data_IF_734484014297
#
_entry.id   IF_734484014297
#
_cell.length_a   1.000
_cell.length_b   1.000
_cell.length_c   1.000
_cell.angle_alpha   90.00
_cell.angle_beta   90.00
_cell.angle_gamma   90.00
#
_symmetry.space_group_name_H-M   'P 1'
#
loop_
_entity.id
_entity.type
_entity.pdbx_description
1 polymer ?
#
# COMPACT_ATOMS: atom_id res chain seq x y z
N UNK A 1 -16.45 -25.05 -48.75
CA UNK A 1 -15.23 -24.74 -48.51
C UNK A 1 -15.29 -23.20 -47.16
N UNK A 2 -13.79 -23.87 -46.58
CA UNK A 2 -13.76 -22.89 -45.19
C UNK A 2 -13.65 -21.83 -45.96
N UNK A 3 -14.40 -20.73 -45.60
CA UNK A 3 -13.84 -19.48 -46.18
C UNK A 3 -13.56 -17.99 -44.96
N UNK A 4 -13.51 -19.28 -43.64
CA UNK A 4 -13.27 -18.09 -42.77
C UNK A 4 -11.65 -18.35 -42.37
N UNK A 5 -10.81 -19.06 -43.10
CA UNK A 5 -9.51 -18.99 -42.83
C UNK A 5 -8.84 -17.65 -43.12
N UNK A 6 -8.98 -17.12 -44.66
CA UNK A 6 -8.23 -15.92 -44.80
C UNK A 6 -8.50 -14.99 -43.75
N UNK A 7 -10.28 -14.67 -43.20
CA UNK A 7 -10.40 -13.84 -42.49
C UNK A 7 -9.64 -13.78 -40.89
N UNK A 8 -9.90 -15.33 -40.49
CA UNK A 8 -9.04 -15.33 -38.91
C UNK A 8 -7.43 -15.33 -39.18
N UNK A 9 -6.70 -15.39 -40.16
CA UNK A 9 -5.20 -15.38 -40.43
C UNK A 9 -5.22 -13.61 -40.77
N UNK A 10 -5.62 -12.90 -41.08
CA UNK A 10 -5.73 -11.15 -41.21
C UNK A 10 -5.81 -10.91 -39.93
N UNK A 11 -7.18 -11.54 -39.13
CA UNK A 11 -7.53 -11.15 -37.67
C UNK A 11 -6.11 -11.49 -36.76
N UNK A 12 -5.60 -12.44 -36.53
CA UNK A 12 -4.36 -13.05 -36.73
C UNK A 12 -3.53 -11.96 -36.20
N UNK A 13 -2.79 -11.56 -37.68
CA UNK A 13 -2.38 -10.08 -38.10
C UNK A 13 -2.35 -9.60 -37.55
N UNK A 14 -3.31 -8.49 -37.57
CA UNK A 14 -3.75 -7.30 -36.37
C UNK A 14 -3.69 -7.69 -35.05
N UNK A 15 -3.76 -8.70 -34.13
CA UNK A 15 -3.74 -8.88 -33.11
C UNK A 15 -2.21 -9.02 -32.73
N UNK A 16 -1.13 -9.46 -33.63
CA UNK A 16 0.33 -9.59 -33.92
C UNK A 16 1.32 -8.51 -33.99
N UNK A 17 0.74 -7.15 -35.00
CA UNK A 17 0.82 -5.95 -34.63
C UNK A 17 0.39 -5.26 -33.48
N UNK A 18 -0.75 -5.38 -32.93
CA UNK A 18 -1.08 -4.79 -31.28
C UNK A 18 -0.25 -5.04 -30.52
N UNK A 19 0.43 -6.38 -30.60
CA UNK A 19 1.15 -6.78 -29.53
C UNK A 19 2.68 -6.08 -29.66
N UNK A 20 3.00 -6.35 -30.96
CA UNK A 20 4.38 -5.91 -31.06
C UNK A 20 4.41 -4.37 -31.01
N UNK A 21 3.41 -3.74 -31.39
CA UNK A 21 3.30 -2.28 -30.39
C UNK A 21 3.33 -2.15 -29.25
N UNK A 22 2.60 -2.89 -28.49
CA UNK A 22 2.20 -2.83 -26.88
C UNK A 22 3.98 -2.84 -26.03
N UNK A 23 4.94 -4.00 -26.65
CA UNK A 23 5.84 -4.54 -26.45
C UNK A 23 7.05 -3.48 -26.84
N UNK A 24 6.97 -2.53 -27.87
CA UNK A 24 7.21 -1.94 -28.61
C UNK A 24 7.47 -0.68 -27.21
N UNK A 25 6.41 -0.07 -26.90
CA UNK A 25 6.23 0.81 -26.36
C UNK A 25 6.37 0.83 -24.61
N UNK A 26 6.35 -0.63 -24.48
CA UNK A 26 6.21 -1.31 -22.62
C UNK A 26 7.92 -1.49 -22.56
N UNK A 27 8.74 -1.97 -23.74
CA UNK A 27 10.51 -1.68 -23.33
C UNK A 27 10.83 -0.08 -23.60
N UNK A 28 10.39 0.88 -24.07
CA UNK A 28 10.98 2.21 -23.68
C UNK A 28 11.27 2.74 -22.53
N UNK A 29 12.38 3.14 -22.19
CA UNK A 29 12.52 3.58 -20.84
C UNK A 29 12.19 5.06 -19.91
N UNK A 30 11.40 3.97 -18.94
CA UNK A 30 10.13 5.10 -18.55
C UNK A 30 8.58 5.09 -18.88
N UNK A 31 8.64 3.65 -19.58
CA UNK A 31 7.24 3.42 -19.71
C UNK A 31 6.25 2.65 -18.59
N UNK A 32 7.05 2.43 -18.20
CA UNK A 32 6.23 2.03 -16.48
C UNK A 32 6.81 2.99 -15.15
N UNK A 33 6.31 4.33 -15.17
CA UNK A 33 6.76 4.97 -13.81
C UNK A 33 5.77 4.87 -12.82
N UNK A 34 5.88 4.25 -11.73
CA UNK A 34 5.62 3.83 -10.42
C UNK A 34 5.91 5.80 -9.55
N UNK A 35 4.48 6.41 -10.14
CA UNK A 35 4.40 7.22 -9.42
C UNK A 35 3.05 7.85 -8.49
N UNK A 36 3.42 8.08 -7.39
CA UNK A 36 2.43 7.96 -6.03
C UNK A 36 1.18 8.77 -6.60
N UNK A 37 -0.11 8.30 -5.99
CA UNK A 37 -0.93 8.54 -6.35
C UNK A 37 -1.98 9.62 -6.53
N UNK A 38 -2.03 10.69 -6.99
CA UNK A 38 -2.62 12.01 -6.88
C UNK A 38 -4.05 12.18 -5.88
N UNK A 39 -4.14 13.54 -5.05
CA UNK A 39 -5.54 13.11 -4.24
C UNK A 39 -6.74 13.32 -5.07
N UNK A 40 -7.59 12.67 -4.45
CA UNK A 40 -9.06 12.67 -5.53
C UNK A 40 -9.99 13.75 -6.01
N UNK A 41 -9.13 15.02 -5.64
CA UNK A 41 -9.49 16.14 -6.21
C UNK A 41 -8.55 16.21 -7.43
N UNK A 42 -7.56 15.94 -7.44
CA UNK A 42 -7.17 16.42 -9.32
C UNK A 42 -7.41 15.78 -10.48
N UNK A 43 -8.54 14.80 -9.77
CA UNK A 43 -8.59 14.33 -11.32
C UNK A 43 -10.32 15.19 -11.45
N UNK A 44 -10.96 15.41 -10.77
CA UNK A 44 -11.67 16.41 -11.58
C UNK A 44 -11.12 17.29 -12.07
N UNK A 45 -10.27 18.37 -11.60
CA UNK A 45 -10.06 19.49 -11.81
C UNK A 45 -8.96 18.97 -13.37
N UNK A 46 -8.76 18.18 -13.39
CA UNK A 46 -7.78 17.21 -14.68
C UNK A 46 -9.42 17.62 -15.93
N UNK A 47 -9.97 16.70 -15.30
CA UNK A 47 -11.02 16.28 -16.38
C UNK A 47 -11.35 17.53 -16.81
N UNK A 48 -11.86 18.67 -15.92
CA UNK A 48 -12.50 20.22 -16.07
C UNK A 48 -11.42 20.49 -17.30
N UNK A 49 -10.04 20.25 -16.68
CA UNK A 49 -9.01 21.39 -17.39
C UNK A 49 -8.85 20.75 -19.26
N UNK A 50 -9.17 19.50 -19.15
CA UNK A 50 -9.24 18.75 -20.56
C UNK A 50 -10.52 18.98 -21.72
N UNK A 51 -11.46 19.07 -20.59
CA UNK A 51 -12.52 19.50 -21.47
C UNK A 51 -12.74 20.95 -21.83
N UNK A 52 -12.17 22.05 -20.92
CA UNK A 52 -11.73 23.03 -21.59
C UNK A 52 -11.01 23.21 -22.51
N UNK A 53 -9.46 22.53 -22.54
CA UNK A 53 -8.87 22.64 -24.01
C UNK A 53 -9.65 22.38 -24.92
N UNK A 54 -10.84 21.37 -24.97
CA UNK A 54 -11.37 20.61 -25.93
C UNK A 54 -12.33 21.22 -26.93
N UNK A 55 -13.51 21.87 -26.00
CA UNK A 55 -14.32 22.85 -25.96
C UNK A 55 -14.64 24.57 -26.37
N UNK A 56 -12.68 24.46 -25.78
CA UNK A 56 -12.62 26.08 -26.13
C UNK A 56 -11.65 26.54 -27.92
N UNK A 57 -12.27 27.46 -28.46
CA UNK A 57 -11.58 27.41 -29.86
C UNK A 57 -11.18 28.52 -29.58
N UNK A 58 -9.68 28.95 -30.28
CA UNK A 58 -8.35 29.77 -30.23
C UNK A 58 -7.77 29.45 -29.43
N UNK A 59 -6.79 31.04 -28.79
CA UNK A 59 -5.74 30.45 -28.09
C UNK A 59 -6.27 30.75 -26.48
N UNK A 60 -7.85 30.81 -26.10
CA UNK A 60 -8.30 30.72 -24.96
C UNK A 60 -7.97 29.59 -23.99
N UNK A 61 -7.80 28.51 -24.79
CA UNK A 61 -7.92 27.20 -24.59
C UNK A 61 -6.44 26.70 -23.45
N UNK A 62 -5.94 27.53 -24.02
CA UNK A 62 -4.34 26.89 -23.44
C UNK A 62 -4.47 27.69 -21.74
N UNK A 63 -5.24 28.41 -20.94
CA UNK A 63 -5.71 28.20 -20.08
C UNK A 63 -6.14 26.80 -19.23
N UNK A 64 -6.40 26.58 -19.89
CA UNK A 64 -6.72 24.92 -19.62
C UNK A 64 -5.80 23.45 -19.43
N UNK A 65 -5.17 23.90 -20.07
CA UNK A 65 -3.45 23.29 -19.72
C UNK A 65 -2.78 23.28 -18.28
N UNK A 66 -2.88 24.33 -17.24
CA UNK A 66 -2.53 23.52 -16.02
C UNK A 66 -3.45 23.32 -15.26
N UNK A 67 -4.61 23.59 -15.75
CA UNK A 67 -5.63 22.07 -14.98
C UNK A 67 -5.73 21.04 -15.57
N UNK A 68 -6.09 20.58 -16.85
CA UNK A 68 -5.30 19.38 -17.53
C UNK A 68 -4.06 18.77 -16.48
N UNK A 69 -3.41 19.35 -16.65
CA UNK A 69 -1.60 19.45 -15.60
C UNK A 69 -1.61 18.93 -14.43
N UNK A 70 -3.19 18.80 -13.79
CA UNK A 70 -3.20 19.07 -12.18
C UNK A 70 -2.68 17.92 -11.86
N UNK A 71 -2.79 16.39 -12.26
CA UNK A 71 -2.50 15.08 -11.99
C UNK A 71 -1.08 15.03 -11.53
N UNK A 72 -0.27 15.87 -12.39
CA UNK A 72 1.10 15.77 -12.53
C UNK A 72 1.80 16.63 -11.81
N UNK A 73 1.23 18.01 -11.38
CA UNK A 73 1.79 18.83 -10.63
C UNK A 73 1.12 18.85 -8.93
N UNK A 74 0.20 18.20 -9.07
CA UNK A 74 -0.50 18.39 -7.59
C UNK A 74 0.43 17.72 -6.26
N UNK A 75 0.95 18.68 -5.31
CA UNK A 75 1.61 17.69 -4.25
C UNK A 75 1.26 16.58 -3.66
N UNK A 76 2.07 15.13 -3.36
CA UNK A 76 1.68 13.91 -3.25
C UNK A 76 1.37 14.04 -1.84
N UNK A 77 1.12 13.15 -1.10
CA UNK A 77 0.80 12.90 0.23
C UNK A 77 2.03 12.50 0.73
N UNK A 78 2.45 12.29 2.03
CA UNK A 78 3.54 12.11 2.25
C UNK A 78 3.96 10.68 2.46
N UNK A 79 4.75 10.13 2.37
CA UNK A 79 5.13 8.58 2.63
C UNK A 79 4.68 7.98 3.90
N UNK A 80 3.91 6.99 3.96
CA UNK A 80 3.86 6.32 5.67
C UNK A 80 5.49 5.85 5.63
N UNK A 81 5.52 5.70 7.12
CA UNK A 81 7.13 5.27 7.57
C UNK A 81 6.76 3.79 7.91
N UNK A 82 5.41 2.98 8.20
CA UNK A 82 5.46 1.07 7.60
C UNK A 82 3.76 1.56 7.34
N UNK A 83 3.80 0.45 6.98
CA UNK A 83 2.46 -0.26 5.86
C UNK A 83 2.21 -1.69 6.79
N UNK A 84 1.14 -1.88 7.35
CA UNK A 84 0.74 -3.52 8.12
C UNK A 84 -0.27 -3.40 7.12
N UNK A 85 -0.88 -5.01 6.48
CA UNK A 85 -1.32 -5.28 5.63
C UNK A 85 -2.74 -5.73 6.76
N UNK A 86 -3.75 -6.23 6.30
CA UNK A 86 -5.05 -7.04 6.42
C UNK A 86 -5.17 -8.46 7.26
N UNK A 87 -5.46 -8.16 8.66
CA UNK A 87 -5.02 -9.40 9.59
C UNK A 87 -4.00 -9.50 9.71
N UNK A 88 -2.65 -8.33 10.17
CA UNK A 88 -1.30 -8.33 10.32
C UNK A 88 -0.35 -8.97 10.47
N UNK A 89 -0.97 -10.09 9.06
CA UNK A 89 0.45 -10.87 9.13
C UNK A 89 1.14 -10.54 7.19
N UNK A 90 1.21 -10.07 7.33
CA UNK A 90 2.48 -9.13 5.92
C UNK A 90 2.44 -6.85 6.20
N UNK A 91 3.66 -6.99 6.34
CA UNK A 91 4.28 -5.69 6.95
C UNK A 91 5.50 -5.21 5.70
N UNK A 92 5.45 -3.60 5.52
CA UNK A 92 6.21 -3.25 4.79
C UNK A 92 7.03 -1.98 5.68
N UNK A 93 7.91 -1.40 5.59
CA UNK A 93 8.55 -0.09 5.74
C UNK A 93 8.81 0.51 4.96
N UNK A 94 9.19 1.90 5.07
CA UNK A 94 9.64 2.60 3.71
C UNK A 94 10.78 3.16 4.26
N UNK A 95 12.27 2.67 3.14
CA UNK A 95 13.32 2.95 3.73
C UNK A 95 13.73 3.92 2.44
N UNK A 96 13.76 5.07 1.89
CA UNK A 96 14.19 5.67 0.69
C UNK A 96 13.32 6.29 0.26
N UNK A 97 13.41 5.03 -1.19
CA UNK A 97 12.09 5.25 -2.23
C UNK A 97 11.41 4.01 -2.01
N UNK A 98 12.30 2.87 -1.02
CA UNK A 98 11.86 1.31 -1.28
C UNK A 98 10.82 1.04 -0.36
N UNK A 99 10.07 0.24 -0.71
CA UNK A 99 9.06 -0.63 0.22
C UNK A 99 9.69 -1.85 0.97
N UNK A 100 10.40 -2.10 1.89
CA UNK A 100 10.96 -3.43 2.11
C UNK A 100 9.83 -4.46 2.86
N UNK A 101 9.49 -5.08 2.34
CA UNK A 101 8.67 -6.40 2.50
C UNK A 101 8.95 -7.38 3.73
N UNK A 102 8.59 -7.44 4.42
CA UNK A 102 9.09 -8.08 5.84
C UNK A 102 8.88 -9.97 5.68
N UNK A 103 7.62 -9.89 4.52
CA UNK A 103 7.41 -11.07 4.15
C UNK A 103 7.12 -11.65 2.92
N UNK A 104 8.19 -11.58 2.48
CA UNK A 104 8.24 -12.02 0.73
C UNK A 104 7.04 -13.63 0.33
N UNK A 105 7.01 -13.44 -0.63
CA UNK A 105 6.16 -14.62 -1.46
C UNK A 105 4.46 -14.80 -0.43
N UNK A 106 4.06 -13.53 0.45
CA UNK A 106 2.83 -13.76 1.00
C UNK A 106 2.07 -12.53 0.81
N UNK A 107 0.70 -12.85 0.04
CA UNK A 107 -0.50 -11.62 -0.13
C UNK A 107 0.36 -10.63 -0.59
N UNK A 108 1.30 -10.79 -1.52
CA UNK A 108 2.26 -10.09 -2.30
C UNK A 108 1.13 -9.07 -3.20
N UNK A 109 -0.14 -9.24 -3.89
CA UNK A 109 -1.15 -8.34 -4.13
C UNK A 109 -1.30 -6.95 -3.45
N UNK A 110 -1.03 -7.82 -1.85
CA UNK A 110 -1.74 -6.21 -1.16
C UNK A 110 -0.26 -4.92 -0.99
N UNK A 111 0.75 -5.82 -0.87
CA UNK A 111 1.92 -5.38 -0.85
C UNK A 111 2.79 -4.34 -1.90
N UNK A 112 2.05 -5.21 -3.40
CA UNK A 112 2.76 -4.49 -4.27
C UNK A 112 1.63 -3.40 -4.90
N UNK A 113 0.64 -3.60 -4.51
CA UNK A 113 -0.87 -2.39 -4.65
C UNK A 113 -0.51 -1.20 -3.47
N UNK A 114 -0.11 -1.55 -2.69
CA UNK A 114 0.07 -0.09 -2.00
C UNK A 114 1.76 0.34 -1.91
N UNK A 115 2.29 -0.33 -2.16
CA UNK A 115 3.44 0.38 -2.86
C UNK A 115 3.51 1.11 -4.00
N UNK A 116 2.90 0.62 -5.00
CA UNK A 116 2.28 1.50 -6.27
C UNK A 116 1.67 2.72 -5.92
N UNK A 117 1.01 2.47 -5.32
CA UNK A 117 -0.12 3.80 -5.12
C UNK A 117 0.67 4.97 -4.22
N UNK A 118 1.75 4.37 -2.81
CA UNK A 118 2.78 5.58 -2.79
C UNK A 118 3.80 5.61 -3.98
N UNK A 119 4.11 5.31 -4.51
CA UNK A 119 5.07 4.98 -5.36
C UNK A 119 6.66 4.94 -5.36
N UNK A 120 6.35 3.51 -4.37
CA UNK A 120 7.34 2.98 -3.71
C UNK A 120 7.86 1.93 -4.87
N UNK A 121 8.88 1.58 -4.87
CA UNK A 121 10.04 0.47 -5.06
C UNK A 121 9.55 -1.11 -4.08
N UNK A 122 8.77 -1.69 -5.25
CA UNK A 122 9.06 -3.45 -3.76
C UNK A 122 10.12 -3.91 -3.79
N UNK A 123 10.48 -4.23 -2.97
CA UNK A 123 11.63 -4.77 -2.31
C UNK A 123 11.71 -6.10 -1.29
N UNK A 124 11.86 -7.21 -1.87
CA UNK A 124 11.92 -8.30 -0.16
C UNK A 124 13.11 -7.50 0.46
N UNK A 125 12.79 -8.06 2.39
CA UNK A 125 13.90 -7.72 3.23
C UNK A 125 15.09 -8.80 2.78
N UNK A 126 16.23 -8.00 3.35
CA UNK A 126 17.19 -8.81 2.99
C UNK A 126 17.28 -10.06 4.03
N UNK A 127 17.58 -11.29 3.96
CA UNK A 127 17.83 -11.83 5.15
C UNK A 127 19.21 -11.82 6.32
N UNK A 128 20.19 -10.54 5.92
CA UNK A 128 20.81 -10.96 7.22
C UNK A 128 19.92 -9.54 7.94
N UNK A 129 20.57 -9.57 9.36
CA UNK A 129 19.66 -8.46 9.91
C UNK A 129 18.58 -8.81 10.34
N UNK A 130 18.39 -9.84 10.35
CA UNK A 130 16.57 -10.26 10.47
C UNK A 130 16.56 -11.93 10.82
N UNK A 131 16.06 -11.92 12.75
CA UNK A 131 15.66 -13.26 12.82
C UNK A 131 14.29 -13.86 12.67
N UNK A 132 14.15 -14.55 11.81
CA UNK A 132 12.66 -14.67 11.49
C UNK A 132 12.44 -16.32 11.64
N UNK A 133 11.17 -16.43 12.31
CA UNK A 133 11.29 -17.89 12.18
C UNK A 133 9.28 -18.21 11.84
N UNK A 134 9.15 -19.12 11.85
CA UNK A 134 7.59 -20.01 11.17
C UNK A 134 6.85 -18.97 11.38
N UNK A 135 6.64 -18.17 12.90
CA UNK A 135 5.34 -17.77 13.29
C UNK A 135 5.26 -16.26 13.54
N UNK A 136 7.40 -15.95 13.43
CA UNK A 136 7.28 -13.93 13.91
C UNK A 136 8.54 -13.90 12.98
N UNK A 137 8.92 -12.45 12.90
CA UNK A 137 9.71 -12.21 12.12
C UNK A 137 10.13 -10.54 12.75
N UNK A 138 11.49 -10.93 13.63
CA UNK A 138 11.93 -9.50 14.35
C UNK A 138 13.20 -8.75 13.58
N UNK A 139 13.57 -7.33 13.20
CA UNK A 139 14.83 -6.96 13.43
C UNK A 139 15.92 -7.39 14.18
N UNK A 140 17.22 -6.93 13.54
CA UNK A 140 18.13 -7.26 14.33
C UNK A 140 18.68 -5.70 14.63
N UNK A 141 18.95 -5.11 15.46
CA UNK A 141 18.94 -4.08 16.40
C UNK A 141 18.08 -2.37 16.13
N UNK A 142 18.29 -1.56 15.31
CA UNK A 142 17.71 -0.99 14.93
C UNK A 142 16.97 -1.10 13.35
N UNK A 143 17.49 -1.68 12.39
CA UNK A 143 17.11 -1.68 11.23
C UNK A 143 15.86 -1.50 10.81
N UNK A 144 14.66 -1.75 11.46
CA UNK A 144 13.43 -1.48 11.50
C UNK A 144 12.58 -1.41 12.48
N UNK A 145 10.96 -0.10 12.49
CA UNK A 145 10.59 -0.25 13.81
C UNK A 145 9.78 -1.32 13.85
N UNK A 146 9.71 -2.28 12.98
CA UNK A 146 8.49 -2.66 12.99
C UNK A 146 8.70 -4.24 13.29
N UNK A 147 8.44 -5.04 14.31
CA UNK A 147 8.28 -6.82 13.89
C UNK A 147 7.01 -7.37 13.75
N UNK A 148 6.77 -8.71 13.87
CA UNK A 148 5.59 -9.13 13.15
C UNK A 148 5.19 -10.80 13.96
N UNK A 149 4.42 -10.99 14.22
CA UNK A 149 3.69 -12.43 14.70
C UNK A 149 2.36 -12.85 14.08
N UNK A 150 2.75 -13.89 12.68
CA UNK A 150 1.34 -14.37 11.98
C UNK A 150 1.27 -15.51 12.65
N UNK A 151 1.20 -16.17 13.91
CA UNK A 151 0.80 -16.93 14.61
C UNK A 151 -0.60 -16.81 14.70
N UNK A 152 -1.48 -18.40 14.57
CA UNK A 152 -2.90 -18.20 14.91
C UNK A 152 -2.75 -17.84 16.30
N UNK A 153 -2.16 -18.79 16.83
CA UNK A 153 -2.16 -19.05 18.38
C UNK A 153 -1.25 -17.45 19.15
N UNK A 154 -1.66 -16.67 20.02
CA UNK A 154 -1.09 -15.68 20.80
C UNK A 154 0.18 -16.51 20.88
N UNK A 155 1.13 -15.34 20.63
CA UNK A 155 2.55 -15.70 21.58
C UNK A 155 2.36 -15.99 22.78
N UNK A 156 3.85 -16.57 23.28
CA UNK A 156 3.67 -16.49 24.75
C UNK A 156 4.16 -15.34 25.34
N UNK A 157 4.36 -15.07 26.80
CA UNK A 157 4.92 -13.71 27.30
C UNK A 157 5.94 -13.43 26.96
N UNK A 158 6.69 -15.00 26.77
CA UNK A 158 8.36 -14.32 26.51
C UNK A 158 8.30 -14.29 24.96
N UNK A 159 7.85 -14.41 23.82
CA UNK A 159 7.55 -14.22 22.92
C UNK A 159 7.16 -12.93 22.51
N UNK A 160 6.37 -12.69 22.85
CA UNK A 160 5.73 -10.93 22.76
C UNK A 160 6.55 -10.47 23.67
N UNK A 161 7.37 -10.23 24.85
CA UNK A 161 8.74 -9.50 25.19
C UNK A 161 9.81 -9.23 24.48
N UNK A 162 10.25 -10.19 23.22
CA UNK A 162 11.52 -10.87 22.43
C UNK A 162 10.46 -9.72 21.49
N UNK A 163 9.73 -9.81 20.85
CA UNK A 163 9.04 -8.66 19.69
C UNK A 163 9.51 -7.32 19.78
N UNK A 164 8.66 -7.11 21.36
CA UNK A 164 8.54 -5.37 21.95
C UNK A 164 9.93 -5.21 22.64
N UNK A 165 10.95 -5.88 22.74
CA UNK A 165 12.43 -5.71 22.96
C UNK A 165 13.15 -4.86 21.92
N UNK A 166 13.03 -5.68 20.66
CA UNK A 166 13.31 -5.42 19.17
C UNK A 166 12.25 -4.81 18.21
N UNK A 167 11.42 -4.49 18.43
CA UNK A 167 10.39 -3.30 17.35
C UNK A 167 9.93 -2.53 18.16
N UNK A 168 9.33 -0.71 17.64
CA UNK A 168 8.80 -0.17 18.09
C UNK A 168 7.63 -0.20 18.02
N UNK A 169 7.18 -1.06 16.75
CA UNK A 169 5.92 -1.31 16.45
C UNK A 169 5.57 -3.12 15.99
N UNK A 170 4.94 -3.27 16.98
CA UNK A 170 4.71 -5.42 16.84
C UNK A 170 3.51 -5.38 16.37
N UNK A 171 2.79 -6.40 15.53
CA UNK A 171 1.96 -6.36 14.57
C UNK A 171 1.64 -8.14 15.34
N UNK A 172 0.62 -8.09 15.90
CA UNK A 172 0.47 -9.32 16.30
C UNK A 172 -0.99 -10.23 15.40
N UNK A 173 -1.25 -10.85 14.40
CA UNK A 173 -2.20 -11.42 14.00
C UNK A 173 -3.67 -11.80 15.05
N UNK A 174 -3.14 -12.34 16.10
CA UNK A 174 -3.39 -13.01 16.96
C UNK A 174 -4.03 -12.27 18.03
N UNK A 175 -5.34 -12.29 18.97
CA UNK A 175 -5.50 -11.32 20.02
C UNK A 175 -4.75 -11.55 21.39
N UNK A 176 -4.56 -10.52 21.60
CA UNK A 176 -3.66 -10.72 23.13
C UNK A 176 -4.64 -9.96 24.50
N UNK A 177 -4.48 -10.71 25.06
CA UNK A 177 -5.06 -10.39 26.47
C UNK A 177 -4.22 -9.70 27.26
N UNK A 178 -2.94 -9.74 27.46
CA UNK A 178 -2.42 -9.72 28.49
C UNK A 178 -0.84 -8.88 27.81
N UNK A 179 -0.13 -7.08 27.92
CA UNK A 179 0.91 -7.05 27.14
C UNK A 179 1.85 -7.61 28.61
N UNK A 180 3.25 -7.89 28.38
CA UNK A 180 4.22 -7.41 29.50
C UNK A 180 5.05 -6.42 29.07
N UNK A 181 5.51 -5.74 30.54
CA UNK A 181 6.23 -4.57 31.01
C UNK A 181 7.40 -4.19 29.96
N UNK A 182 7.87 -5.15 28.80
CA UNK A 182 8.55 -4.87 28.10
C UNK A 182 8.12 -3.95 26.46
N UNK A 183 6.58 -4.12 26.33
CA UNK A 183 5.86 -3.74 25.82
C UNK A 183 5.32 -2.37 25.77
N UNK A 184 5.90 -1.90 27.06
CA UNK A 184 5.11 -0.25 27.75
C UNK A 184 6.34 0.72 26.79
N UNK A 185 5.49 1.66 25.97
CA UNK A 185 6.03 2.73 25.39
C UNK A 185 6.19 2.17 23.75
N UNK A 186 5.45 0.89 23.00
CA UNK A 186 5.71 0.38 22.30
C UNK A 186 4.24 0.40 21.73
N UNK A 187 3.98 0.53 20.19
CA UNK A 187 2.85 0.34 19.58
C UNK A 187 2.57 -1.31 19.45
N UNK A 188 1.90 -1.55 19.78
CA UNK A 188 1.57 -2.82 19.37
C UNK A 188 -0.20 -2.95 18.62
N UNK A 189 0.24 -4.01 18.00
CA UNK A 189 -1.57 -4.00 16.99
C UNK A 189 -1.68 -6.02 17.51
N UNK A 190 -3.07 -5.98 17.70
CA UNK A 190 -3.28 -7.32 17.47
C UNK A 190 -4.42 -7.73 16.69
N UNK A 191 -4.88 -8.91 17.36
CA UNK A 191 -6.13 -9.31 15.90
C UNK A 191 -7.33 -8.84 16.04
N UNK A 192 -7.48 -8.08 17.41
CA UNK A 192 -8.80 -6.70 17.32
C UNK A 192 -8.61 -6.06 16.78
N UNK A 193 -7.63 -5.22 16.46
CA UNK A 193 -7.16 -4.21 16.23
C UNK A 193 -7.13 -4.34 14.52
N UNK A 194 -6.32 -5.36 13.91
CA UNK A 194 -6.92 -5.57 12.77
C UNK A 194 -8.33 -5.95 12.13
N UNK A 195 -9.11 -6.57 13.33
CA UNK A 195 -10.31 -7.39 12.42
C UNK A 195 -11.06 -5.90 12.56
N UNK A 196 -11.12 -4.62 13.67
CA UNK A 196 -11.75 -3.93 13.39
C UNK A 196 -11.80 -2.50 12.55
N UNK A 197 -9.59 -2.17 12.05
CA UNK A 197 -9.68 -1.43 11.42
C UNK A 197 -9.16 -2.22 10.23
N UNK A 198 -8.67 -2.86 9.55
CA UNK A 198 -7.93 -3.96 8.45
C UNK A 198 -6.91 -3.60 8.85
N UNK A 199 -6.43 -3.04 7.09
CA UNK A 199 -4.76 -2.39 6.77
C UNK A 199 -4.78 -1.13 7.34
N UNK A 200 -3.66 -1.14 8.04
CA UNK A 200 -2.99 0.72 8.78
C UNK A 200 -1.73 0.85 7.75
N UNK A 201 -1.87 2.54 7.76
CA UNK A 201 -0.52 3.17 7.32
C UNK A 201 0.10 4.08 8.78
N UNK A 202 1.52 3.61 8.81
CA UNK A 202 1.76 4.51 10.66
C UNK A 202 2.62 5.52 9.58
N UNK A 203 2.25 6.83 10.70
CA UNK A 203 3.71 7.95 10.15
C UNK A 203 4.28 7.97 11.14
N UNK A 204 5.35 8.38 11.63
CA UNK A 204 6.33 8.86 12.96
C UNK A 204 6.16 10.18 12.90
N UNK A 205 5.71 10.59 14.69
CA UNK A 205 5.39 11.60 14.72
C UNK A 205 6.34 12.08 16.28
N UNK A 206 6.67 13.86 16.49
CA UNK A 206 7.38 13.47 17.88
C UNK A 206 6.51 13.03 18.85
N UNK A 207 5.91 12.61 18.83
CA UNK A 207 5.42 12.16 20.29
C UNK A 207 4.70 10.49 20.15
N UNK A 208 5.06 9.64 18.81
CA UNK A 208 4.92 8.59 18.73
C UNK A 208 4.31 7.97 17.24
N UNK A 209 2.99 7.26 17.10
CA UNK A 209 2.63 7.18 15.74
C UNK A 209 1.50 7.35 15.18
N UNK A 210 1.14 8.29 13.92
CA UNK A 210 0.01 8.55 13.73
C UNK A 210 -0.58 7.31 12.53
N UNK A 211 -1.74 6.46 12.92
CA UNK A 211 -2.21 5.49 12.32
C UNK A 211 -3.39 6.09 11.51
N UNK A 212 -3.59 5.71 9.98
CA UNK A 212 -4.60 5.46 9.40
C UNK A 212 -4.77 4.43 8.92
N UNK A 213 -6.79 3.60 9.62
CA UNK A 213 -6.88 2.79 9.19
C UNK A 213 -7.94 2.49 7.86
N UNK A 214 -8.10 1.58 7.25
CA UNK A 214 -8.83 1.26 6.09
C UNK A 214 -10.33 1.32 6.15
N UNK A 215 -10.61 1.41 7.61
CA UNK A 215 -11.77 1.24 8.34
C UNK A 215 -12.18 3.10 7.77
N UNK A 216 -11.39 3.92 8.13
CA UNK A 216 -11.55 5.33 8.07
C UNK A 216 -11.72 6.12 6.96
N UNK A 217 -11.18 5.19 5.87
CA UNK A 217 -11.49 6.18 4.58
C UNK A 217 -12.31 5.49 3.73
N UNK A 218 -12.43 3.75 3.96
CA UNK A 218 -13.01 3.10 2.86
C UNK A 218 -14.56 3.34 3.11
N UNK A 219 -15.23 4.50 3.97
CA UNK A 219 -16.52 4.32 4.70
C UNK A 219 -16.97 3.32 5.16
N UNK A 220 -18.11 3.39 5.46
CA UNK A 220 -19.50 2.35 5.18
C UNK A 220 -20.36 1.61 4.44
N UNK A 221 -19.45 0.15 4.19
CA UNK A 221 -20.09 -0.45 3.02
C UNK A 221 -21.34 -1.61 3.31
N UNK A 222 -22.25 -1.73 2.53
CA UNK A 222 -23.07 -2.77 2.99
C UNK A 222 -22.92 -4.36 2.89
N UNK A 223 -21.38 -4.22 2.08
CA UNK A 223 -20.61 -6.01 1.68
C UNK A 223 -19.64 -5.92 2.84
N UNK A 224 -19.02 -4.74 3.16
CA UNK A 224 -17.87 -5.08 4.60
C UNK A 224 -18.51 -5.36 5.58
N UNK A 225 -18.20 -5.95 6.24
CA UNK A 225 -18.79 -5.98 7.69
C UNK A 225 -18.27 -5.03 8.69
N UNK A 226 -19.01 -4.27 8.48
CA UNK A 226 -18.64 -3.27 9.77
C UNK A 226 -18.82 -3.53 11.26
N UNK A 227 -17.17 -3.76 11.81
CA UNK A 227 -17.71 -3.31 12.71
C UNK A 227 -17.57 -2.88 13.73
N UNK A 228 -19.02 -3.08 14.70
CA UNK A 228 -19.45 -2.41 15.47
C UNK A 228 -18.60 -1.58 16.54
N UNK A 229 -18.35 -0.13 15.91
CA UNK A 229 -17.72 0.74 16.94
C UNK A 229 -17.06 2.28 16.55
N UNK A 230 -17.45 2.59 15.05
CA UNK A 230 -17.30 3.57 14.80
C UNK A 230 -18.23 4.88 14.55
N UNK A 231 -19.11 4.80 15.85
CA UNK A 231 -20.01 6.13 16.03
C UNK A 231 -19.79 6.19 17.39
N UNK A 232 -18.52 7.28 17.30
CA UNK A 232 -18.61 8.43 18.06
C UNK A 232 -17.36 9.11 18.02
N UNK A 233 -16.35 9.70 17.37
CA UNK A 233 -15.67 10.73 18.01
C UNK A 233 -16.15 12.10 16.53
N UNK A 234 -17.32 13.08 17.21
CA UNK A 234 -17.41 14.32 17.09
C UNK A 234 -17.80 15.11 18.44
N UNK A 235 -17.04 15.36 19.15
CA UNK A 235 -16.96 16.89 19.49
C UNK A 235 -15.53 17.29 20.46
#
# INVERSE_FOLDING_TARGET
>A
LGLGGPFLWVAGRAIDVMLAIGKFVSDLPGAVQTVASAPDVALPIAFLGVLFLCLWQGKGRWLGLPFAAAVLIWPRAPVPDVWIGDGGTTAAYVQDQDAIILRPGVRTFASDVWSRRRGLRSLPRETIGWTCDRFSCVPDGDRSPIALWWGRRAPTQDQLSTLCSRAQIVSVRAIITTLPSSCSGRLVLDGTDHAQGGAVELWKTETGWRAIWTSDVRGTRPWSKASPGSMNQTQ
#
